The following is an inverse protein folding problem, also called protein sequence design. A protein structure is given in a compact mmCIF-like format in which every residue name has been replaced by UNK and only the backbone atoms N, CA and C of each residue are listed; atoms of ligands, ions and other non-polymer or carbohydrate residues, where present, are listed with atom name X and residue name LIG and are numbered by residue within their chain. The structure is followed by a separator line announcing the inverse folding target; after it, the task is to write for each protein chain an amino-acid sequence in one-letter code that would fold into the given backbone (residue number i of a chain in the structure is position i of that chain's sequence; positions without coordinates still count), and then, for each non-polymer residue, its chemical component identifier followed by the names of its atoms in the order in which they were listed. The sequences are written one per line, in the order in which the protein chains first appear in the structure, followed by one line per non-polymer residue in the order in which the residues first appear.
data_IF_085423397116
#
_entry.id   IF_085423397116
#
_cell.length_a   1.000
_cell.length_b   1.000
_cell.length_c   1.000
_cell.angle_alpha   90.00
_cell.angle_beta   90.00
_cell.angle_gamma   90.00
#
_symmetry.space_group_name_H-M   'P 1'
#
loop_
_entity.id
_entity.type
_entity.pdbx_description
1 polymer ?
#
# COMPACT_ATOMS: atom_id res chain seq x y z
N UNK A 1 -0.26 -17.95 -7.09
CA UNK A 1 0.19 -15.94 -7.41
C UNK A 1 0.49 -15.41 -6.13
N UNK A 2 1.72 -14.75 -5.85
CA UNK A 2 1.76 -13.97 -4.99
C UNK A 2 1.69 -12.44 -5.66
N UNK A 3 1.12 -11.60 -4.76
CA UNK A 3 0.55 -10.04 -4.92
C UNK A 3 1.83 -9.36 -4.29
N UNK A 4 2.85 -8.63 -4.68
CA UNK A 4 4.30 -7.95 -4.19
C UNK A 4 3.67 -6.52 -3.88
N UNK A 5 3.72 -6.16 -2.67
CA UNK A 5 3.36 -5.28 -2.19
C UNK A 5 4.72 -4.51 -1.84
N UNK A 6 5.11 -3.55 -2.37
CA UNK A 6 6.56 -2.46 -2.06
C UNK A 6 6.44 -1.00 -1.16
N UNK A 7 6.93 -0.19 -0.48
CA UNK A 7 6.76 1.48 -0.63
C UNK A 7 8.32 1.67 -0.86
N UNK A 8 7.90 2.61 -1.74
CA UNK A 8 9.19 3.43 -2.14
C UNK A 8 9.36 5.27 -1.76
N UNK A 9 10.78 5.58 -0.93
CA UNK A 9 11.28 4.38 -0.46
C UNK A 9 10.50 3.89 0.82
N UNK A 10 10.99 3.07 1.43
CA UNK A 10 10.54 2.09 2.65
C UNK A 10 10.43 3.05 3.95
N UNK A 11 11.17 4.28 3.81
CA UNK A 11 11.32 4.72 5.02
C UNK A 11 9.94 5.82 4.82
N UNK A 12 9.07 6.21 3.94
CA UNK A 12 7.90 7.24 3.89
C UNK A 12 7.02 6.45 4.28
N UNK A 13 7.00 5.02 4.96
CA UNK A 13 5.09 4.96 5.31
C UNK A 13 5.44 3.15 5.68
N UNK A 14 4.57 2.69 5.85
CA UNK A 14 4.15 1.73 5.91
C UNK A 14 2.66 1.41 5.44
N UNK A 15 2.39 0.27 5.31
CA UNK A 15 1.34 -0.29 4.07
C UNK A 15 0.90 -1.29 5.68
N UNK A 16 -1.05 -1.10 5.75
CA UNK A 16 -1.51 -1.13 6.57
C UNK A 16 -2.81 -2.24 5.52
N UNK A 17 -3.02 -3.36 5.78
CA UNK A 17 -4.04 -4.10 5.11
C UNK A 17 -5.27 -4.22 6.43
N UNK A 18 -6.29 -3.41 5.80
CA UNK A 18 -7.13 -3.79 7.06
C UNK A 18 -7.91 -4.90 7.00
N UNK A 19 -8.39 -5.30 5.95
CA UNK A 19 -8.79 -6.70 6.16
C UNK A 19 -8.89 -7.60 5.03
N UNK A 20 -8.10 -8.88 5.24
CA UNK A 20 -9.37 -9.60 4.01
C UNK A 20 -10.30 -10.40 5.04
N UNK A 21 -11.47 -10.12 4.54
CA UNK A 21 -12.49 -11.18 5.73
C UNK A 21 -12.40 -12.28 4.78
N UNK A 22 -11.15 -13.00 5.29
CA UNK A 22 -11.43 -14.44 5.41
C UNK A 22 -12.13 -15.10 6.32
N UNK A 23 -13.42 -15.15 6.13
CA UNK A 23 -14.60 -15.80 6.78
C UNK A 23 -14.48 -17.09 6.78
N UNK A 24 -13.30 -17.08 8.11
CA UNK A 24 -13.18 -18.92 8.34
C UNK A 24 -12.29 -19.70 7.39
N UNK A 25 -10.57 -19.16 7.50
CA UNK A 25 -9.81 -19.65 6.86
C UNK A 25 -8.53 -20.28 8.05
N UNK A 26 -7.77 -21.53 8.04
CA UNK A 26 -7.10 -21.53 9.57
C UNK A 26 -5.71 -21.48 9.07
N UNK A 27 -5.20 -20.96 7.79
CA UNK A 27 -3.72 -21.19 7.77
C UNK A 27 -3.31 -19.77 6.87
N UNK A 28 -2.07 -19.23 7.38
CA UNK A 28 -1.56 -17.98 6.68
C UNK A 28 -0.56 -18.23 5.68
N UNK A 29 -1.08 -18.71 4.69
CA UNK A 29 -0.54 -19.67 3.89
C UNK A 29 -1.68 -19.68 2.87
N UNK A 30 -2.76 -19.71 2.87
CA UNK A 30 -4.05 -19.31 1.70
C UNK A 30 -3.96 -18.53 0.96
N UNK A 31 -3.26 -18.24 -0.04
CA UNK A 31 -3.16 -17.64 -1.13
C UNK A 31 -4.71 -16.91 -1.50
N UNK A 32 -3.83 -15.54 -1.01
CA UNK A 32 -4.89 -14.05 -1.16
C UNK A 32 -5.45 -14.33 -3.20
N UNK A 33 -5.82 -15.45 -3.46
CA UNK A 33 -6.05 -15.78 -5.15
C UNK A 33 -7.70 -15.44 -5.35
N UNK A 34 -7.60 -14.30 -5.54
CA UNK A 34 -8.48 -13.36 -5.72
C UNK A 34 -9.60 -12.34 -4.98
N UNK A 35 -9.30 -12.37 -3.65
CA UNK A 35 -9.96 -11.70 -2.56
C UNK A 35 -9.83 -10.32 -3.03
N UNK A 36 -10.85 -9.30 -2.97
CA UNK A 36 -10.32 -7.83 -3.36
C UNK A 36 -9.21 -7.50 -1.72
N UNK A 37 -8.69 -6.77 -1.77
CA UNK A 37 -7.41 -6.15 -0.96
C UNK A 37 -7.46 -4.83 -0.55
N UNK A 38 -8.24 -4.59 0.57
CA UNK A 38 -8.34 -3.20 1.20
C UNK A 38 -6.83 -2.74 1.41
N UNK A 39 -5.91 -2.16 1.12
CA UNK A 39 -4.71 -1.45 1.50
C UNK A 39 -4.93 -0.11 2.10
N UNK A 40 -4.21 0.50 2.91
CA UNK A 40 -3.89 1.61 3.69
C UNK A 40 -2.69 1.88 3.46
N UNK A 41 -2.07 3.20 2.64
CA UNK A 41 -1.02 3.33 2.88
C UNK A 41 -0.88 4.88 4.19
N UNK A 42 -0.35 4.28 5.20
CA UNK A 42 0.34 5.43 6.76
C UNK A 42 1.35 6.16 6.12
N UNK A 43 1.26 7.24 5.45
CA UNK A 43 2.49 8.12 5.63
C UNK A 43 3.20 7.98 7.22
N UNK A 44 4.68 8.11 6.87
CA UNK A 44 5.25 8.62 8.01
C UNK A 44 5.25 10.11 8.51
N UNK A 45 5.22 10.71 9.57
CA UNK A 45 5.66 11.99 9.74
C UNK A 45 6.69 12.66 9.00
N UNK A 46 6.27 14.17 8.61
CA UNK A 46 7.20 14.31 7.30
C UNK A 46 7.18 14.06 5.74
N UNK A 47 6.15 13.37 5.96
CA UNK A 47 6.06 12.28 4.48
C UNK A 47 4.55 11.81 4.30
N UNK A 48 4.44 12.60 2.99
CA UNK A 48 2.68 12.49 1.77
C UNK A 48 2.94 11.28 0.89
N UNK A 49 2.15 10.42 0.72
CA UNK A 49 1.62 9.46 0.00
C UNK A 49 0.85 10.64 -1.54
N UNK A 50 2.13 9.86 -2.25
CA UNK A 50 1.60 10.87 -4.15
C UNK A 50 0.97 10.24 -4.88
N UNK A 51 0.96 8.89 -4.73
CA UNK A 51 0.24 7.96 -5.30
C UNK A 51 0.75 5.72 -5.74
N UNK A 52 -0.17 5.52 -6.17
CA UNK A 52 0.28 3.95 -6.53
C UNK A 52 0.38 3.88 -7.58
N UNK A 53 1.78 2.66 -7.35
CA UNK A 53 2.31 2.55 -8.94
C UNK A 53 1.67 1.16 -9.39
N UNK A 54 1.62 0.84 -10.45
CA UNK A 54 0.15 -0.74 -10.51
C UNK A 54 -1.15 0.08 -10.29
N UNK A 55 -1.54 1.07 -9.90
CA UNK A 55 -2.84 0.87 -10.06
C UNK A 55 -3.61 2.95 -10.13
N UNK A 56 -4.08 3.33 -11.05
CA UNK A 56 -4.50 4.60 -11.40
C UNK A 56 -4.88 5.58 -10.17
N UNK A 57 -5.12 4.78 -8.67
CA UNK A 57 -6.32 5.29 -7.75
C UNK A 57 -4.34 6.29 -7.03
N UNK A 58 -4.80 7.48 -6.46
CA UNK A 58 -3.89 7.96 -6.07
C UNK A 58 -4.39 8.96 -4.09
N UNK A 59 -5.82 7.47 -3.84
CA UNK A 59 -5.95 7.95 -2.49
C UNK A 59 -5.11 6.98 -1.71
N UNK A 60 -5.37 7.61 -0.45
CA UNK A 60 -4.23 6.73 0.71
C UNK A 60 -5.06 5.30 1.21
N UNK A 61 -6.32 5.16 1.05
CA UNK A 61 -6.94 4.04 0.86
C UNK A 61 -7.40 3.53 -0.63
N UNK A 62 -7.07 1.72 -0.89
CA UNK A 62 -7.27 1.36 -2.05
C UNK A 62 -7.54 0.21 -1.94
N UNK A 63 -8.64 -0.40 -2.95
CA UNK A 63 -9.02 -1.85 -3.27
C UNK A 63 -8.48 -2.05 -3.99
N UNK A 64 -7.77 -2.89 -4.07
CA UNK A 64 -6.62 -4.10 -5.37
C UNK A 64 -7.33 -5.55 -5.55
N UNK A 65 -7.72 -5.74 -6.63
CA UNK A 65 -7.83 -6.87 -6.84
C UNK A 65 -6.46 -7.56 -7.54
N UNK A 66 -6.05 -8.64 -6.21
CA UNK A 66 -4.38 -9.14 -7.13
C UNK A 66 -4.98 -10.09 -8.53
N UNK A 67 -5.78 -10.05 -8.47
CA UNK A 67 -6.19 -10.68 -10.17
C UNK A 67 -5.74 -9.94 -11.24
N UNK A 68 -6.09 -8.92 -10.87
CA UNK A 68 -5.75 -7.66 -12.13
C UNK A 68 -4.15 -6.69 -11.70
N UNK A 69 -3.81 -6.35 -10.73
CA UNK A 69 -2.55 -6.16 -10.27
C UNK A 69 -1.01 -7.28 -9.66
N UNK A 70 -0.59 -7.70 -9.91
CA UNK A 70 0.65 -8.70 -9.49
C UNK A 70 1.59 -7.75 -8.28
N UNK A 71 1.73 -6.51 -8.59
CA UNK A 71 2.77 -5.76 -8.08
C UNK A 71 2.30 -4.58 -8.12
N UNK A 72 2.20 -3.70 -6.62
CA UNK A 72 1.79 -1.96 -6.05
C UNK A 72 2.97 -1.44 -5.17
N UNK A 73 3.44 -0.92 -5.51
CA UNK A 73 4.40 0.14 -5.03
C UNK A 73 3.35 1.44 -4.30
N UNK A 74 3.20 1.55 -3.04
CA UNK A 74 2.91 2.95 -2.78
C UNK A 74 4.45 4.17 -2.81
N UNK A 75 3.88 5.13 -3.47
CA UNK A 75 5.01 5.95 -3.48
C UNK A 75 4.85 7.26 -2.24
N UNK A 76 6.10 7.66 -1.61
CA UNK A 76 5.75 8.28 -0.32
C UNK A 76 6.72 9.32 -0.73
N UNK A 77 6.52 10.56 -0.84
CA UNK A 77 7.68 11.92 -1.36
C UNK A 77 7.53 12.01 -0.13
N UNK A 78 8.94 12.77 0.61
CA UNK A 78 8.75 13.49 1.58
C UNK A 78 7.98 15.03 1.77
N UNK A 79 6.93 15.08 2.37
CA UNK A 79 6.15 16.61 3.09
C UNK A 79 7.18 17.89 3.17
N UNK A 80 8.58 18.14 1.85
CA UNK A 80 8.92 18.98 2.15
C UNK A 80 8.08 20.18 3.23
N UNK A 81 8.51 19.90 4.39
CA UNK A 81 8.95 21.32 5.21
C UNK A 81 9.83 21.95 4.87
N UNK A 82 10.25 22.55 3.80
CA UNK A 82 11.28 23.33 3.12
C UNK A 82 11.68 24.30 4.65
N UNK A 83 11.69 23.91 5.76
CA UNK A 83 12.91 24.94 6.09
C UNK A 83 14.03 25.15 5.54
N UNK A 84 14.26 25.19 4.59
CA UNK A 84 15.56 26.79 4.40
C UNK A 84 15.41 27.64 5.83
N UNK A 85 17.14 27.25 6.34
CA UNK A 85 17.48 27.62 7.14
C UNK A 85 18.36 28.69 6.71
N UNK A 86 19.12 29.79 6.59
CA UNK A 86 19.65 30.82 6.01
C UNK A 86 21.24 30.31 7.46
#
# INVERSE_FOLDING_TARGET
VTMRMTCDPPEGGSLQVERVDLGSAPDPSSHFAGIPLHIVAVPRPGWRHTGWKGSSATSQAITVDPRSARRITARFAPERSGVDHP
#
